data_IF_555664578868
#
_entry.id   IF_555664578868
#
_cell.length_a   1.000
_cell.length_b   1.000
_cell.length_c   1.000
_cell.angle_alpha   90.00
_cell.angle_beta   90.00
_cell.angle_gamma   90.00
#
_symmetry.space_group_name_H-M   'P 1'
#
loop_
_entity.id
_entity.type
_entity.pdbx_description
1 polymer ?
#
# COMPACT_ATOMS: atom_id res chain seq x y z
N UNK A 1 -8.49 -41.88 -2.39
CA UNK A 1 -8.05 -42.56 -1.06
C UNK A 1 -6.48 -42.35 -0.82
N UNK A 2 -5.55 -42.15 -1.62
CA UNK A 2 -4.19 -41.56 -1.64
C UNK A 2 -3.87 -40.20 -0.84
N UNK A 3 -4.24 -39.57 -1.51
CA UNK A 3 -4.76 -37.96 -0.86
C UNK A 3 -5.21 -38.04 0.38
N UNK A 4 -5.97 -38.84 0.62
CA UNK A 4 -6.17 -39.17 2.03
C UNK A 4 -5.50 -39.55 3.19
N UNK A 5 -5.08 -40.39 3.19
CA UNK A 5 -3.66 -41.02 3.31
C UNK A 5 -2.85 -39.93 3.77
N UNK A 6 -2.07 -39.23 2.52
CA UNK A 6 -1.04 -38.04 2.52
C UNK A 6 -1.44 -37.48 3.71
N UNK A 7 -2.89 -36.83 3.64
CA UNK A 7 -3.32 -35.88 4.35
C UNK A 7 -3.03 -35.90 6.04
N UNK A 8 -3.64 -37.42 6.19
CA UNK A 8 -3.27 -38.02 7.68
C UNK A 8 -2.20 -38.24 8.22
N UNK A 9 -1.33 -38.36 7.44
CA UNK A 9 0.16 -38.24 7.97
C UNK A 9 0.77 -37.33 7.95
N UNK A 10 0.35 -35.73 7.22
CA UNK A 10 0.55 -34.71 7.57
C UNK A 10 -0.19 -33.92 9.07
N UNK A 11 -1.25 -34.32 9.11
CA UNK A 11 -1.58 -34.16 11.09
C UNK A 11 -1.21 -35.14 12.10
N UNK A 12 -0.12 -36.02 11.58
CA UNK A 12 0.27 -36.77 12.39
C UNK A 12 1.88 -36.39 12.63
N UNK A 13 2.35 -35.77 11.47
CA UNK A 13 3.88 -35.29 11.92
C UNK A 13 4.04 -34.19 10.97
N UNK A 14 4.63 -33.07 11.75
CA UNK A 14 4.59 -31.78 11.33
C UNK A 14 5.91 -31.99 10.06
N UNK A 15 5.60 -31.06 9.19
CA UNK A 15 5.88 -30.48 8.01
C UNK A 15 6.98 -29.07 8.30
N UNK A 16 8.19 -29.23 7.96
CA UNK A 16 9.30 -28.08 8.45
C UNK A 16 8.92 -27.20 7.67
N UNK A 17 9.11 -25.72 8.59
CA UNK A 17 8.40 -24.62 8.12
C UNK A 17 6.70 -24.29 7.92
N UNK A 18 6.25 -25.34 8.12
CA UNK A 18 4.56 -25.15 7.75
C UNK A 18 4.05 -25.00 9.51
N UNK A 19 2.97 -24.61 9.25
CA UNK A 19 1.93 -24.57 10.29
C UNK A 19 0.98 -25.63 9.92
N UNK A 20 0.57 -26.54 10.77
CA UNK A 20 -0.72 -27.62 10.06
C UNK A 20 -1.51 -27.83 11.47
N UNK A 21 -2.68 -28.72 11.17
CA UNK A 21 -3.63 -28.67 12.19
C UNK A 21 -3.26 -30.50 12.83
N UNK A 22 -3.00 -30.68 13.99
CA UNK A 22 -3.07 -32.39 14.15
C UNK A 22 -4.49 -32.60 14.22
N UNK A 23 -4.44 -33.99 14.51
CA UNK A 23 -5.86 -35.05 14.87
C UNK A 23 -6.93 -34.30 15.50
N UNK A 24 -6.04 -33.24 16.86
CA UNK A 24 -7.14 -33.22 17.49
C UNK A 24 -7.87 -31.29 17.43
N UNK A 25 -6.87 -31.08 16.09
CA UNK A 25 -7.16 -29.52 15.97
C UNK A 25 -6.29 -28.76 16.61
N UNK A 26 -5.86 -28.88 17.29
CA UNK A 26 -4.48 -28.20 17.69
C UNK A 26 -3.15 -28.04 16.82
N UNK A 27 -2.89 -26.37 16.59
CA UNK A 27 -1.90 -25.90 15.77
C UNK A 27 -0.47 -26.72 16.31
N UNK A 28 0.02 -27.38 15.40
CA UNK A 28 1.83 -28.21 15.27
C UNK A 28 2.39 -26.57 14.40
N UNK A 29 3.49 -26.97 15.03
CA UNK A 29 5.00 -26.24 13.49
C UNK A 29 6.38 -26.79 13.96
N UNK A 30 6.96 -27.53 13.19
CA UNK A 30 8.51 -27.65 13.51
C UNK A 30 9.14 -26.76 13.13
N UNK A 31 10.40 -26.37 13.62
CA UNK A 31 10.88 -25.06 13.15
C UNK A 31 10.92 -23.87 12.85
N UNK A 32 11.51 -22.70 13.12
CA UNK A 32 11.36 -21.52 12.17
C UNK A 32 11.37 -21.45 10.74
N UNK A 33 10.80 -21.04 9.82
CA UNK A 33 10.44 -21.59 8.17
C UNK A 33 11.90 -20.60 7.86
N UNK A 34 13.09 -21.71 7.48
CA UNK A 34 14.40 -21.32 6.41
C UNK A 34 13.31 -20.14 5.14
N UNK A 35 14.00 -19.32 4.68
CA UNK A 35 13.62 -18.46 3.74
C UNK A 35 14.69 -19.16 2.79
N UNK A 36 14.21 -19.30 1.79
CA UNK A 36 14.93 -19.59 0.63
C UNK A 36 15.42 -18.82 0.07
N UNK A 37 16.98 -18.82 -0.07
CA UNK A 37 17.88 -18.02 -0.53
C UNK A 37 18.18 -17.77 -1.89
N UNK A 38 18.31 -19.27 -2.73
CA UNK A 38 18.18 -19.10 -4.21
C UNK A 38 16.37 -19.26 -4.54
N UNK A 39 16.07 -18.11 -5.23
CA UNK A 39 14.73 -17.74 -5.72
C UNK A 39 14.56 -18.34 -6.45
N UNK A 40 15.62 -18.80 -7.54
CA UNK A 40 15.22 -19.22 -9.26
C UNK A 40 14.52 -21.04 -9.08
N UNK A 41 15.41 -21.53 -7.60
CA UNK A 41 15.32 -22.80 -7.26
C UNK A 41 13.76 -23.08 -7.75
N UNK A 42 12.42 -21.80 -7.37
CA UNK A 42 11.20 -21.84 -7.18
C UNK A 42 10.37 -22.06 -8.20
N UNK A 43 10.06 -22.46 -9.25
CA UNK A 43 8.99 -22.80 -10.47
C UNK A 43 8.82 -22.14 -10.76
N UNK A 44 8.87 -20.64 -12.15
CA UNK A 44 8.33 -20.15 -12.52
C UNK A 44 6.64 -20.09 -12.90
N UNK A 45 5.76 -19.78 -12.21
CA UNK A 45 4.20 -19.82 -12.59
C UNK A 45 3.90 -19.51 -14.25
N UNK A 46 4.73 -18.52 -14.75
CA UNK A 46 4.59 -18.59 -16.28
C UNK A 46 5.32 -19.18 -16.80
N UNK A 47 6.99 -19.29 -16.66
CA UNK A 47 7.69 -20.28 -17.51
C UNK A 47 7.02 -21.94 -17.79
N UNK A 48 6.50 -22.26 -16.56
CA UNK A 48 5.44 -23.08 -16.52
C UNK A 48 4.31 -23.88 -17.34
N UNK A 49 3.64 -22.66 -18.18
CA UNK A 49 2.46 -22.41 -18.62
C UNK A 49 1.35 -22.39 -17.56
N UNK A 50 1.37 -22.41 -16.19
CA UNK A 50 0.56 -22.03 -15.04
C UNK A 50 -0.70 -21.37 -14.73
N UNK A 51 -0.05 -20.27 -15.46
CA UNK A 51 -0.52 -18.68 -15.78
C UNK A 51 -1.33 -18.51 -16.55
N UNK A 52 -1.54 -19.40 -17.98
CA UNK A 52 -1.69 -19.21 -19.14
C UNK A 52 -3.31 -18.91 -19.55
N UNK A 53 -4.20 -19.58 -18.13
CA UNK A 53 -5.79 -19.10 -18.36
C UNK A 53 -5.93 -17.90 -17.51
N UNK A 54 -5.42 -17.32 -16.84
CA UNK A 54 -5.03 -15.95 -16.39
C UNK A 54 -5.29 -14.66 -17.39
N UNK A 55 -4.43 -14.93 -19.22
CA UNK A 55 -4.23 -14.33 -20.01
C UNK A 55 -5.65 -13.90 -21.16
N UNK A 56 -6.36 -13.63 -19.80
CA UNK A 56 -7.94 -13.78 -20.12
C UNK A 56 -8.51 -11.85 -20.07
N UNK A 57 -7.51 -10.77 -20.26
CA UNK A 57 -7.85 -9.41 -20.67
C UNK A 57 -8.15 -8.41 -19.41
N UNK A 58 -8.74 -9.05 -18.41
CA UNK A 58 -9.36 -8.70 -16.86
C UNK A 58 -8.63 -8.43 -15.88
N UNK A 59 -7.35 -9.52 -16.34
CA UNK A 59 -6.22 -9.46 -14.56
C UNK A 59 -5.17 -8.68 -15.35
N UNK A 60 -4.29 -8.02 -14.58
CA UNK A 60 -2.93 -7.62 -14.87
C UNK A 60 -1.99 -8.17 -14.70
N UNK A 61 -1.06 -8.94 -15.23
CA UNK A 61 0.12 -9.91 -14.66
C UNK A 61 1.02 -9.37 -13.93
N UNK A 62 1.23 -9.69 -12.24
CA UNK A 62 1.93 -9.51 -11.58
C UNK A 62 3.03 -10.48 -11.25
N UNK A 63 4.60 -10.04 -11.28
CA UNK A 63 5.52 -10.73 -10.93
C UNK A 63 6.39 -9.88 -9.87
N UNK A 64 7.34 -10.74 -9.48
CA UNK A 64 8.34 -9.84 -8.54
C UNK A 64 9.70 -10.61 -8.58
N UNK A 65 10.36 -9.36 -8.55
CA UNK A 65 12.14 -9.74 -8.74
C UNK A 65 12.77 -9.88 -7.26
N UNK A 66 12.48 -9.46 -6.64
CA UNK A 66 13.23 -9.56 -5.10
C UNK A 66 12.07 -9.62 -4.50
N UNK A 67 12.34 -10.62 -3.27
CA UNK A 67 11.90 -10.72 -1.88
C UNK A 67 12.92 -10.06 -0.22
N UNK A 68 12.06 -9.41 0.24
CA UNK A 68 12.34 -8.32 1.53
C UNK A 68 12.81 -7.04 1.20
N UNK A 69 13.23 -6.94 2.61
CA UNK A 69 12.34 -5.43 2.86
C UNK A 69 13.98 -5.01 3.97
N UNK A 70 14.70 -3.95 3.26
CA UNK A 70 15.98 -3.86 4.27
C UNK A 70 15.94 -3.06 5.35
N UNK A 71 14.32 -2.42 5.26
CA UNK A 71 13.99 -1.32 6.62
C UNK A 71 13.11 -2.16 7.85
N UNK A 72 13.57 -1.30 8.71
CA UNK A 72 12.84 -1.97 10.18
C UNK A 72 11.29 -1.07 10.38
N UNK A 73 10.95 -1.21 9.61
CA UNK A 73 9.25 -0.08 10.00
C UNK A 73 8.44 -0.75 10.71
N UNK A 74 8.38 -0.17 12.14
CA UNK A 74 7.59 -0.94 13.51
C UNK A 74 6.16 -1.06 13.06
N UNK A 75 5.49 -0.56 11.72
CA UNK A 75 4.27 -0.71 11.82
C UNK A 75 3.79 -1.83 10.58
N UNK A 76 5.05 -2.26 9.89
CA UNK A 76 5.07 -3.43 8.96
C UNK A 76 5.61 -4.33 8.97
N UNK A 77 5.06 -5.99 8.74
CA UNK A 77 4.96 -7.06 8.80
C UNK A 77 6.45 -7.17 7.88
N UNK A 78 7.06 -6.37 6.55
CA UNK A 78 8.01 -6.90 6.18
C UNK A 78 9.24 -6.27 7.09
N UNK A 79 9.33 -5.42 7.88
CA UNK A 79 10.43 -4.69 8.78
C UNK A 79 10.81 -5.89 9.83
N UNK A 80 10.34 -6.94 9.69
CA UNK A 80 10.58 -8.18 10.69
C UNK A 80 12.10 -8.52 10.56
N UNK A 81 12.86 -8.93 11.23
CA UNK A 81 14.17 -9.48 11.28
C UNK A 81 14.36 -10.54 10.32
N UNK A 82 13.44 -11.16 10.44
CA UNK A 82 13.27 -12.36 9.35
C UNK A 82 12.65 -12.22 8.05
N UNK A 83 12.51 -10.90 7.92
CA UNK A 83 12.63 -10.14 6.44
C UNK A 83 13.11 -8.93 5.76
N UNK A 84 14.87 -9.08 6.98
CA UNK A 84 15.10 -7.42 6.12
C UNK A 84 16.22 -8.29 4.59
N UNK A 85 16.60 -9.78 4.86
CA UNK A 85 17.50 -10.09 3.95
C UNK A 85 17.01 -9.96 2.73
N UNK A 86 17.39 -9.09 2.08
CA UNK A 86 16.86 -9.33 0.39
C UNK A 86 17.51 -10.25 -1.18
N UNK A 87 16.70 -11.06 -0.89
CA UNK A 87 17.27 -12.27 -2.26
C UNK A 87 16.49 -11.81 -3.57
N UNK A 88 17.33 -12.11 -4.57
CA UNK A 88 16.70 -11.81 -5.92
C UNK A 88 16.59 -12.56 -6.63
N UNK A 89 15.82 -12.87 -7.57
CA UNK A 89 15.85 -13.69 -8.96
C UNK A 89 16.60 -13.23 -9.82
N UNK A 90 17.47 -14.41 -10.65
CA UNK A 90 18.37 -13.96 -11.17
C UNK A 90 17.79 -12.78 -12.45
N UNK A 91 18.37 -11.94 -12.57
CA UNK A 91 18.14 -11.10 -14.58
C UNK A 91 17.84 -12.16 -15.26
N UNK A 92 18.40 -13.07 -15.62
CA UNK A 92 17.60 -14.26 -16.52
C UNK A 92 16.58 -14.49 -16.24
N UNK A 93 16.17 -15.22 -15.23
CA UNK A 93 14.98 -15.55 -15.26
C UNK A 93 13.59 -14.48 -15.01
N UNK A 94 14.22 -13.10 -14.90
CA UNK A 94 13.36 -11.65 -15.08
C UNK A 94 13.08 -11.91 -16.10
N UNK A 95 13.84 -11.63 -16.54
CA UNK A 95 14.14 -11.55 -18.46
C UNK A 95 13.13 -12.22 -18.76
N UNK A 96 13.10 -13.70 -19.02
CA UNK A 96 12.25 -14.93 -19.14
C UNK A 96 10.85 -14.82 -18.81
N UNK A 97 10.84 -14.49 -17.66
CA UNK A 97 8.89 -14.00 -17.49
C UNK A 97 8.53 -13.24 -18.21
N UNK A 98 9.09 -11.53 -18.40
CA UNK A 98 8.71 -10.73 -19.00
C UNK A 98 8.54 -10.70 -20.22
N UNK A 99 9.24 -11.95 -21.11
CA UNK A 99 9.41 -11.94 -22.54
C UNK A 99 7.81 -13.13 -22.58
N UNK A 100 8.10 -13.82 -21.76
CA UNK A 100 7.14 -15.00 -21.56
C UNK A 100 5.10 -14.28 -21.72
N UNK A 101 4.91 -13.19 -20.47
CA UNK A 101 4.17 -12.18 -20.38
C UNK A 101 3.86 -11.49 -21.50
N UNK A 102 4.65 -11.33 -22.16
CA UNK A 102 4.71 -9.78 -23.05
C UNK A 102 4.01 -10.75 -24.35
N UNK A 103 4.24 -11.94 -24.72
CA UNK A 103 3.99 -13.25 -25.91
C UNK A 103 2.33 -13.36 -25.25
N UNK A 104 2.27 -13.06 -24.01
CA UNK A 104 0.98 -14.02 -23.99
C UNK A 104 -0.33 -13.25 -23.38
N UNK A 105 0.39 -11.43 -23.22
CA UNK A 105 -1.11 -10.62 -22.52
C UNK A 105 -2.15 -10.47 -23.65
N UNK A 106 -2.98 -10.17 -23.55
CA UNK A 106 -4.37 -9.60 -24.47
C UNK A 106 -3.54 -8.29 -24.90
N UNK A 107 -3.76 -7.74 -26.06
CA UNK A 107 -4.14 -6.54 -26.72
C UNK A 107 -4.27 -5.30 -25.37
N UNK A 108 -5.68 -5.70 -24.52
CA UNK A 108 -5.96 -4.37 -23.98
C UNK A 108 -5.90 -4.45 -22.49
N UNK A 109 -4.19 -5.58 -22.59
CA UNK A 109 -3.83 -5.54 -21.33
C UNK A 109 -2.57 -4.22 -21.35
N UNK A 110 -2.30 -3.64 -20.85
CA UNK A 110 -1.52 -2.35 -20.67
C UNK A 110 -0.50 -2.69 -19.65
N UNK A 111 -0.43 -2.77 -18.56
CA UNK A 111 -0.34 -2.82 -17.13
C UNK A 111 0.19 -3.97 -16.83
N UNK A 112 1.89 -3.95 -15.97
CA UNK A 112 2.83 -5.16 -15.45
C UNK A 112 3.27 -4.53 -14.38
N UNK A 113 2.84 -5.47 -12.95
CA UNK A 113 2.77 -4.84 -11.49
C UNK A 113 3.99 -5.96 -11.13
N UNK A 114 4.79 -4.96 -10.49
CA UNK A 114 5.85 -5.44 -9.75
C UNK A 114 5.36 -5.45 -8.11
N UNK A 115 5.62 -6.77 -7.66
CA UNK A 115 5.19 -7.08 -6.39
C UNK A 115 6.47 -6.40 -5.19
N UNK A 116 7.40 -6.05 -6.04
CA UNK A 116 8.67 -5.88 -5.23
C UNK A 116 8.50 -4.45 -4.12
N UNK A 117 8.69 -4.71 -3.16
CA UNK A 117 8.73 -3.40 -1.70
C UNK A 117 9.73 -2.45 -2.26
N UNK A 118 10.59 -1.99 -3.09
CA UNK A 118 11.60 -1.32 -3.57
C UNK A 118 11.95 -0.94 -4.34
N UNK A 119 11.40 -1.19 -5.47
CA UNK A 119 11.85 -1.13 -6.98
C UNK A 119 13.00 0.45 -7.45
N UNK A 120 13.67 -0.10 -8.11
CA UNK A 120 14.57 1.18 -8.50
C UNK A 120 15.76 1.03 -7.54
N UNK A 121 16.09 0.61 -6.51
CA UNK A 121 16.80 1.13 -5.29
C UNK A 121 18.37 0.44 -5.38
N UNK A 122 17.96 -0.87 -6.15
CA UNK A 122 19.05 -1.89 -6.51
C UNK A 122 19.77 -1.92 -7.83
N UNK A 123 20.80 -1.73 -8.16
CA UNK A 123 21.66 -1.83 -8.97
C UNK A 123 21.03 -2.59 -10.50
N UNK A 124 20.88 -3.63 -9.78
CA UNK A 124 20.44 -4.35 -11.21
C UNK A 124 18.70 -3.83 -11.54
N UNK A 125 18.27 -3.68 -11.52
CA UNK A 125 16.87 -2.74 -11.37
C UNK A 125 16.90 -2.11 -12.66
N UNK A 126 17.94 -1.33 -12.94
CA UNK A 126 18.44 -0.45 -13.98
C UNK A 126 18.47 -1.84 -15.36
N UNK A 127 19.06 -2.40 -14.91
CA UNK A 127 18.77 -3.91 -16.17
C UNK A 127 17.85 -4.67 -16.30
N UNK A 128 16.74 -4.86 -15.49
CA UNK A 128 15.17 -4.54 -15.30
C UNK A 128 14.78 -4.05 -16.14
N UNK A 129 14.82 -2.45 -16.31
CA UNK A 129 14.07 -1.60 -16.89
C UNK A 129 14.48 -1.32 -18.13
N UNK A 130 15.76 -1.70 -18.59
CA UNK A 130 16.07 -2.24 -20.26
C UNK A 130 15.32 -3.22 -20.80
N UNK A 131 15.30 -4.08 -20.04
CA UNK A 131 14.57 -5.69 -20.35
C UNK A 131 12.73 -5.12 -20.75
N UNK A 132 12.44 -4.06 -19.49
CA UNK A 132 10.82 -3.47 -19.80
C UNK A 132 10.97 -2.78 -21.03
N UNK A 133 11.66 -2.43 -21.24
CA UNK A 133 12.02 -1.83 -22.61
C UNK A 133 12.05 -2.05 -24.11
N UNK A 134 13.15 -2.94 -23.89
CA UNK A 134 13.02 -3.82 -24.78
C UNK A 134 11.95 -4.74 -25.30
N UNK A 135 10.95 -5.41 -24.23
CA UNK A 135 9.63 -6.21 -24.35
C UNK A 135 8.85 -5.08 -24.94
N UNK A 136 8.77 -3.74 -24.46
CA UNK A 136 7.70 -2.30 -24.82
C UNK A 136 8.34 -2.22 -26.17
N UNK A 137 9.11 -2.21 -26.66
CA UNK A 137 9.49 -2.11 -28.20
C UNK A 137 9.30 -3.38 -29.35
N UNK A 138 9.51 -4.81 -28.88
CA UNK A 138 9.15 -5.55 -29.26
C UNK A 138 8.05 -6.10 -29.39
N UNK A 139 6.72 -5.63 -28.22
CA UNK A 139 5.42 -6.94 -28.25
C UNK A 139 4.44 -5.19 -27.61
N UNK A 140 5.29 -4.38 -27.37
CA UNK A 140 4.16 -2.88 -27.65
C UNK A 140 3.63 -3.01 -25.65
N UNK A 141 4.09 -3.80 -24.92
CA UNK A 141 3.97 -4.30 -23.78
C UNK A 141 5.24 -4.25 -22.57
N UNK A 142 5.10 -3.92 -21.43
CA UNK A 142 4.44 -2.85 -20.95
C UNK A 142 4.14 -1.48 -21.74
N UNK A 143 3.18 -1.05 -21.23
CA UNK A 143 3.32 0.65 -21.10
C UNK A 143 3.16 1.38 -19.92
N UNK A 144 2.52 0.48 -18.74
CA UNK A 144 2.22 0.95 -17.54
C UNK A 144 3.25 -0.21 -16.69
N UNK A 145 3.97 0.67 -15.62
CA UNK A 145 4.82 -0.48 -14.62
C UNK A 145 3.99 0.29 -13.65
N UNK A 146 3.14 -0.70 -12.61
CA UNK A 146 3.00 -0.47 -11.24
C UNK A 146 4.24 -1.01 -10.17
N UNK A 147 4.38 -0.55 -9.25
CA UNK A 147 5.11 -0.59 -8.55
C UNK A 147 5.69 0.53 -7.24
N UNK A 148 6.19 -0.19 -5.81
CA UNK A 148 6.40 0.39 -4.64
C UNK A 148 8.14 0.96 -5.01
N UNK A 149 8.75 2.25 -5.43
CA UNK A 149 9.86 2.66 -4.97
C UNK A 149 10.34 2.36 -3.87
N UNK A 150 12.06 2.54 -4.04
CA UNK A 150 12.70 2.77 -3.11
C UNK A 150 12.69 4.12 -1.85
N UNK A 151 12.95 3.81 -0.50
CA UNK A 151 12.74 4.99 0.53
C UNK A 151 13.70 5.56 0.55
N UNK A 152 15.54 5.56 -0.04
CA UNK A 152 16.59 5.94 -0.65
C UNK A 152 16.91 5.41 -2.10
N UNK A 153 18.20 6.28 -1.81
CA UNK A 153 19.05 5.64 -3.23
C UNK A 153 18.18 6.52 -4.13
N UNK A 154 17.36 7.88 -4.12
CA UNK A 154 16.91 8.52 -5.21
C UNK A 154 17.14 8.55 -6.58
N UNK A 155 18.58 8.70 -6.54
CA UNK A 155 19.76 9.21 -7.82
C UNK A 155 18.85 7.84 -9.10
N UNK A 156 18.93 6.63 -8.22
CA UNK A 156 19.35 5.63 -9.26
C UNK A 156 17.24 5.25 -9.40
N UNK A 157 16.44 5.58 -8.36
CA UNK A 157 14.98 5.62 -8.66
C UNK A 157 14.66 6.58 -9.85
N UNK A 158 15.30 7.59 -9.53
CA UNK A 158 15.17 8.81 -10.78
C UNK A 158 15.64 8.34 -12.41
N UNK A 159 16.43 7.72 -12.67
CA UNK A 159 17.38 6.70 -13.48
C UNK A 159 16.58 5.17 -13.72
N UNK A 160 15.93 5.06 -12.93
CA UNK A 160 14.69 3.83 -12.88
C UNK A 160 13.65 4.44 -13.93
N UNK A 161 13.38 5.59 -13.56
CA UNK A 161 12.00 6.22 -14.15
C UNK A 161 12.10 6.99 -15.40
N UNK A 162 13.67 7.89 -15.54
CA UNK A 162 13.98 8.53 -16.97
C UNK A 162 14.20 7.03 -18.00
N UNK A 163 14.62 5.75 -17.58
CA UNK A 163 14.51 4.74 -18.42
C UNK A 163 13.88 3.98 -18.57
N UNK A 164 12.37 3.73 -18.04
CA UNK A 164 10.86 3.61 -18.41
C UNK A 164 9.92 4.84 -19.56
N UNK A 165 10.82 5.95 -19.52
CA UNK A 165 10.02 7.20 -20.40
C UNK A 165 8.81 7.29 -19.87
N UNK A 166 8.47 7.46 -18.73
CA UNK A 166 7.00 7.51 -18.17
C UNK A 166 5.91 6.55 -17.58
N UNK A 167 6.31 5.25 -18.27
CA UNK A 167 5.82 3.92 -18.22
C UNK A 167 5.59 3.86 -16.67
N UNK A 168 6.78 4.25 -15.49
CA UNK A 168 6.29 4.46 -14.17
C UNK A 168 5.85 5.48 -13.37
N UNK A 169 5.36 5.84 -12.38
CA UNK A 169 4.84 7.21 -11.56
C UNK A 169 5.77 6.95 -10.57
N UNK A 170 6.63 8.41 -10.07
CA UNK A 170 7.32 8.42 -8.60
C UNK A 170 6.21 8.54 -7.89
N UNK A 171 6.17 7.19 -7.05
CA UNK A 171 5.46 6.99 -5.81
C UNK A 171 6.65 7.09 -5.04
N UNK A 172 6.06 8.57 -3.63
CA UNK A 172 7.27 8.67 -2.35
C UNK A 172 6.03 8.51 -0.96
N UNK A 173 6.09 7.11 -0.73
CA UNK A 173 5.65 7.10 0.38
C UNK A 173 6.64 7.21 1.98
N UNK A 174 6.13 8.42 2.06
CA UNK A 174 6.63 9.51 3.05
C UNK A 174 6.31 8.88 4.63
N UNK A 175 5.40 8.79 4.74
CA UNK A 175 4.06 7.86 5.81
C UNK A 175 3.72 9.51 6.74
N UNK A 176 4.95 10.13 7.27
CA UNK A 176 4.88 11.21 7.98
C UNK A 176 6.22 12.02 7.43
N UNK A 177 5.86 13.56 7.89
CA UNK A 177 7.28 14.11 7.30
C UNK A 177 7.88 15.18 9.05
N UNK A 178 7.60 14.54 10.42
CA UNK A 178 7.70 14.80 11.50
C UNK A 178 8.59 13.64 12.07
N UNK A 179 9.56 14.64 12.52
CA UNK A 179 11.11 13.71 12.88
C UNK A 179 10.88 12.87 14.21
N UNK A 180 10.02 13.50 14.64
CA UNK A 180 9.84 12.67 16.01
C UNK A 180 8.90 10.91 15.75
N UNK A 181 7.89 11.18 15.32
CA UNK A 181 6.92 10.46 14.35
C UNK A 181 8.02 9.24 13.43
N UNK A 182 8.70 9.69 12.30
CA UNK A 182 9.82 8.69 11.66
C UNK A 182 10.52 7.74 13.13
N UNK A 183 10.99 8.44 14.03
CA UNK A 183 11.78 7.92 14.88
C UNK A 183 11.06 6.87 15.80
N UNK A 184 10.07 7.31 15.60
CA UNK A 184 9.17 5.93 16.96
C UNK A 184 8.53 4.82 15.88
N UNK A 185 8.50 5.27 14.55
CA UNK A 185 8.42 3.84 13.51
C UNK A 185 9.81 3.62 13.03
N UNK A 186 10.88 4.19 13.33
CA UNK A 186 12.13 3.35 12.73
C UNK A 186 12.28 3.22 11.27
N UNK A 187 11.40 4.43 10.39
CA UNK A 187 11.45 4.96 9.45
C UNK A 187 12.45 6.21 9.07
N UNK A 188 13.73 6.04 8.12
CA UNK A 188 14.30 6.75 7.23
C UNK A 188 13.83 7.60 6.39
N UNK A 189 13.17 8.75 6.43
CA UNK A 189 12.53 9.15 4.74
C UNK A 189 13.98 10.16 3.83
N UNK A 190 13.93 10.72 2.82
CA UNK A 190 14.27 11.55 2.40
C UNK A 190 14.02 13.18 2.93
N UNK A 191 15.40 13.97 3.53
CA UNK A 191 14.55 15.10 3.77
C UNK A 191 14.13 15.84 2.74
N UNK A 192 13.46 16.80 3.40
CA UNK A 192 12.14 17.90 2.61
C UNK A 192 13.34 18.41 1.70
N UNK A 193 14.37 18.67 1.75
CA UNK A 193 14.66 19.69 0.90
C UNK A 193 15.37 18.50 -0.48
N UNK A 194 15.39 17.57 0.14
CA UNK A 194 16.18 16.50 -1.35
C UNK A 194 15.14 16.20 -1.80
N UNK A 195 13.70 16.24 -1.04
CA UNK A 195 12.27 16.06 -2.08
C UNK A 195 12.40 17.11 -2.88
N UNK A 196 12.29 18.30 -2.69
CA UNK A 196 12.07 19.34 -3.39
C UNK A 196 13.02 19.89 -4.43
N UNK A 197 14.26 19.30 -4.10
CA UNK A 197 15.47 19.42 -5.32
C UNK A 197 14.99 18.67 -5.87
N UNK A 198 14.14 17.47 -5.78
CA UNK A 198 13.81 16.47 -7.11
C UNK A 198 12.74 16.74 -7.99
N UNK A 199 12.02 18.17 -7.69
CA UNK A 199 10.51 17.98 -8.43
C UNK A 199 10.61 19.11 -9.81
N UNK A 200 11.94 19.83 -9.43
CA UNK A 200 12.00 20.39 -10.93
C UNK A 200 12.25 19.38 -11.87
N UNK A 201 13.22 18.71 -11.87
CA UNK A 201 13.56 17.48 -12.91
C UNK A 201 12.81 16.25 -12.50
N UNK A 202 11.72 16.12 -12.18
CA UNK A 202 10.42 15.32 -12.42
C UNK A 202 9.53 15.39 -13.09
N UNK A 203 9.22 16.90 -12.90
CA UNK A 203 8.30 17.88 -13.78
C UNK A 203 8.70 17.76 -15.15
N UNK A 204 9.98 18.46 -15.45
CA UNK A 204 10.77 18.22 -16.45
C UNK A 204 10.50 16.69 -17.03
N UNK A 205 10.77 16.13 -17.07
CA UNK A 205 10.42 14.54 -17.43
C UNK A 205 8.53 14.24 -17.88
N UNK A 206 7.70 15.20 -17.17
CA UNK A 206 6.22 14.90 -17.59
C UNK A 206 5.78 14.34 -16.39
N UNK A 207 6.67 13.63 -15.49
CA UNK A 207 6.14 12.40 -14.43
C UNK A 207 4.73 12.75 -13.48
N UNK A 208 4.05 11.79 -13.31
CA UNK A 208 3.20 12.60 -12.20
C UNK A 208 3.86 12.28 -10.67
N UNK A 209 3.51 12.68 -9.95
CA UNK A 209 4.45 12.28 -8.30
C UNK A 209 2.77 11.65 -7.43
N UNK A 210 3.22 10.88 -6.75
CA UNK A 210 2.50 10.75 -5.52
C UNK A 210 3.39 10.88 -3.96
N UNK A 211 2.14 10.95 -3.35
CA UNK A 211 2.93 10.58 -1.87
C UNK A 211 1.78 10.14 -0.99
N UNK A 212 2.51 8.82 -0.67
CA UNK A 212 1.28 8.35 1.12
C UNK A 212 2.05 8.62 2.30
N UNK A 213 1.07 9.25 3.07
CA UNK A 213 0.80 9.61 4.07
C UNK A 213 0.27 8.10 5.39
N UNK A 214 0.39 8.14 6.35
CA UNK A 214 -0.49 7.60 7.39
C UNK A 214 -0.80 7.83 8.32
N UNK A 215 -2.39 8.03 8.65
CA UNK A 215 -2.98 9.05 10.04
C UNK A 215 -2.75 7.69 11.08
N UNK A 216 -2.35 8.36 12.42
CA UNK A 216 -2.78 7.49 13.80
C UNK A 216 -1.30 6.90 14.24
N UNK A 217 -0.05 6.99 13.57
CA UNK A 217 1.08 6.79 13.61
C UNK A 217 1.96 6.89 15.19
N UNK A 218 2.58 6.37 15.80
CA UNK A 218 2.97 6.26 17.33
C UNK A 218 3.41 7.86 17.52
N UNK A 219 3.09 8.73 18.31
CA UNK A 219 3.09 9.80 18.89
C UNK A 219 2.78 11.04 17.86
N UNK A 220 2.02 11.04 17.20
CA UNK A 220 1.49 11.83 15.54
C UNK A 220 0.71 12.78 16.48
N UNK A 221 0.61 13.72 16.65
CA UNK A 221 -0.91 14.78 16.88
C UNK A 221 -1.46 15.43 15.96
N UNK A 222 -2.45 16.31 16.30
CA UNK A 222 -3.15 16.20 15.07
C UNK A 222 -2.32 17.86 14.34
N UNK A 223 -1.56 18.21 15.18
CA UNK A 223 -0.91 19.52 13.66
C UNK A 223 0.59 19.10 13.48
N UNK A 224 1.38 17.85 14.14
CA UNK A 224 2.26 17.30 13.23
C UNK A 224 1.69 16.71 11.70
N UNK A 225 0.01 15.99 11.58
CA UNK A 225 0.06 15.76 10.71
C UNK A 225 -0.51 16.66 9.48
N UNK A 226 -1.15 17.71 10.40
CA UNK A 226 -1.60 18.77 9.49
C UNK A 226 -0.05 19.12 8.35
N UNK A 227 0.77 19.05 9.41
CA UNK A 227 2.27 19.92 8.71
C UNK A 227 2.88 19.02 7.48
N UNK A 228 3.19 17.66 8.03
CA UNK A 228 3.14 16.60 6.80
C UNK A 228 1.93 17.09 5.69
N UNK A 229 1.35 17.16 5.92
CA UNK A 229 0.16 17.43 4.45
C UNK A 229 0.30 18.79 3.67
N UNK A 230 1.05 19.69 4.76
CA UNK A 230 1.08 20.80 4.15
C UNK A 230 2.54 21.10 3.99
N UNK A 231 3.46 20.28 4.28
CA UNK A 231 4.72 19.99 3.43
C UNK A 231 4.61 19.27 2.22
N UNK A 232 3.57 18.41 2.21
CA UNK A 232 3.55 17.68 0.88
C UNK A 232 2.96 18.56 -0.23
N UNK A 233 2.26 19.49 -0.10
CA UNK A 233 1.01 19.94 -0.71
C UNK A 233 1.65 21.91 -1.22
N UNK A 234 2.92 21.89 -0.76
CA UNK A 234 4.27 23.26 -1.21
C UNK A 234 4.94 22.42 -1.80
N UNK A 235 5.58 21.03 -2.00
CA UNK A 235 6.04 20.48 -2.33
C UNK A 235 5.70 20.31 -4.08
N UNK A 236 4.24 20.73 -4.02
CA UNK A 236 3.38 20.61 -5.52
C UNK A 236 3.48 19.14 -5.77
N UNK A 237 3.09 18.02 -4.92
CA UNK A 237 2.84 16.78 -5.48
C UNK A 237 1.45 16.57 -6.34
N UNK A 238 1.30 15.66 -7.16
CA UNK A 238 0.27 15.80 -8.02
C UNK A 238 -0.86 14.97 -7.30
N UNK A 239 -1.15 13.83 -6.35
CA UNK A 239 -1.49 13.35 -5.58
C UNK A 239 -1.21 13.10 -3.86
N UNK A 240 -1.76 13.00 -3.38
CA UNK A 240 -1.24 12.89 -2.11
C UNK A 240 -2.69 11.63 -0.99
N UNK A 241 -2.12 10.34 -0.81
CA UNK A 241 -3.32 9.46 -0.23
C UNK A 241 -2.42 10.05 1.34
N UNK A 242 -3.92 9.35 1.92
CA UNK A 242 -3.87 9.63 3.43
C UNK A 242 -5.01 8.32 3.66
N UNK A 243 -3.68 7.28 4.38
CA UNK A 243 -4.14 5.95 5.03
C UNK A 243 -4.67 5.88 6.27
N UNK A 244 -5.49 5.63 6.95
CA UNK A 244 -5.51 5.11 8.28
C UNK A 244 -4.21 3.94 8.77
N UNK A 245 -3.98 4.32 9.73
CA UNK A 245 -2.74 3.26 10.47
C UNK A 245 -3.33 2.20 10.71
N UNK A 246 -3.09 0.88 10.23
CA UNK A 246 -3.55 -0.34 9.94
C UNK A 246 -2.76 -0.97 11.40
N UNK A 247 -2.99 -2.04 12.47
CA UNK A 247 -2.24 -2.87 13.31
C UNK A 247 -2.53 -4.06 12.73
N UNK A 248 -1.40 -4.42 11.57
CA UNK A 248 -1.14 -5.51 10.85
C UNK A 248 -0.57 -6.89 11.92
N UNK A 249 -1.29 -7.81 12.06
CA UNK A 249 -0.97 -9.29 12.40
C UNK A 249 0.67 -9.59 11.71
N UNK A 250 1.33 -9.44 13.63
CA UNK A 250 2.55 -10.04 13.46
C UNK A 250 3.67 -8.74 13.35
N UNK A 251 3.22 -7.38 12.88
CA UNK A 251 3.95 -6.61 12.92
C UNK A 251 4.82 -6.21 14.03
N UNK A 252 5.34 -5.43 13.89
CA UNK A 252 5.86 -4.97 15.76
C UNK A 252 4.86 -4.07 16.33
N UNK A 253 4.22 -3.02 15.57
CA UNK A 253 3.46 -2.31 16.40
C UNK A 253 2.41 -3.34 16.90
N UNK A 254 1.54 -4.14 16.61
CA UNK A 254 0.83 -4.72 16.71
C UNK A 254 0.66 -5.43 18.41
N UNK A 255 2.30 -5.72 18.90
CA UNK A 255 2.66 -6.06 19.97
C UNK A 255 1.93 -5.73 21.51
N UNK A 256 1.44 -6.31 22.32
CA UNK A 256 0.71 -5.84 23.53
C UNK A 256 1.65 -4.64 24.10
N UNK A 257 3.31 -4.73 24.32
CA UNK A 257 4.41 -3.74 24.39
C UNK A 257 4.05 -2.23 23.78
N UNK A 258 4.01 -2.64 22.55
CA UNK A 258 3.85 -1.58 21.71
C UNK A 258 2.06 -0.37 21.80
N UNK A 259 1.32 -1.68 21.80
CA UNK A 259 -0.12 -0.99 22.23
C UNK A 259 -0.05 -0.26 23.42
N UNK A 260 -0.10 -0.96 24.98
CA UNK A 260 0.32 0.19 25.84
C UNK A 260 0.96 1.20 25.58
N UNK A 261 2.47 1.20 25.66
CA UNK A 261 3.20 2.02 25.49
C UNK A 261 2.85 3.76 24.50
N UNK A 262 1.86 3.49 23.29
CA UNK A 262 1.58 4.10 22.57
C UNK A 262 -0.38 4.43 22.89
N UNK A 263 -1.11 3.58 23.62
CA UNK A 263 -2.27 3.90 24.08
C UNK A 263 -3.02 3.83 23.11
N UNK A 264 -2.89 2.59 21.90
CA UNK A 264 -3.40 3.14 20.96
C UNK A 264 -5.17 2.37 20.83
N UNK A 265 -5.59 3.88 20.55
CA UNK A 265 -7.03 3.11 20.55
C UNK A 265 -7.40 2.90 19.06
N UNK A 266 -8.02 1.54 19.25
CA UNK A 266 -8.16 0.32 18.15
C UNK A 266 -9.68 0.53 17.61
N UNK A 267 -10.40 0.01 16.20
CA UNK A 267 -11.34 -0.46 15.48
C UNK A 267 -11.04 -1.30 14.63
N UNK A 268 -12.64 -2.11 14.65
CA UNK A 268 -12.42 -3.17 13.25
C UNK A 268 -13.02 -2.51 12.29
N UNK A 269 -13.14 -2.73 10.99
CA UNK A 269 -13.77 -2.19 9.79
C UNK A 269 -13.58 -3.47 9.01
N UNK A 270 -14.40 -3.41 7.74
CA UNK A 270 -14.44 -4.55 7.07
C UNK A 270 -13.26 -3.93 5.80
N UNK A 271 -12.19 -4.40 5.35
CA UNK A 271 -11.47 -3.74 4.12
C UNK A 271 -12.43 -3.54 3.17
N UNK A 272 -11.83 -2.22 2.62
CA UNK A 272 -12.86 -2.04 1.27
C UNK A 272 -13.00 -2.13 -0.03
N UNK A 273 -13.65 -3.23 -0.53
CA UNK A 273 -14.06 -3.86 -1.35
C UNK A 273 -13.21 -5.55 -1.23
N UNK A 274 -13.00 -5.68 -0.30
CA UNK A 274 -12.73 -7.30 -0.06
C UNK A 274 -13.31 -8.06 0.89
N UNK A 275 -14.70 -8.41 0.31
CA UNK A 275 -15.82 -9.06 0.97
C UNK A 275 -16.88 -9.87 -0.44
N UNK A 276 -16.60 -11.37 -0.26
CA UNK A 276 -17.17 -12.24 -1.23
C UNK A 276 -18.17 -13.02 -0.64
N UNK A 277 -19.05 -13.76 -1.35
CA UNK A 277 -19.94 -15.01 -0.76
C UNK A 277 -19.51 -16.26 -1.92
N UNK A 278 -18.97 -16.97 -0.23
CA UNK A 278 -18.71 -18.59 -1.15
C UNK A 278 -19.86 -19.02 -1.75
N UNK A 279 -19.33 -20.52 -2.65
CA UNK A 279 -20.11 -20.52 -3.28
C UNK A 279 -21.48 -22.04 -2.54
N UNK A 280 -20.88 -22.05 -1.65
CA UNK A 280 -21.71 -22.65 -0.48
C UNK A 280 -22.73 -21.57 0.34
N UNK A 281 -22.64 -20.49 0.20
CA UNK A 281 -23.40 -18.92 0.28
C UNK A 281 -22.89 -18.49 2.04
N UNK A 282 -21.92 -19.20 2.02
CA UNK A 282 -20.87 -18.17 3.27
C UNK A 282 -20.19 -17.11 3.30
N UNK A 283 -21.00 -15.42 3.88
CA UNK A 283 -20.31 -14.61 3.82
C UNK A 283 -19.00 -14.55 4.30
N UNK A 284 -17.93 -13.94 3.62
CA UNK A 284 -16.53 -13.51 3.50
C UNK A 284 -16.46 -12.21 3.73
N UNK A 285 -15.31 -11.62 4.63
CA UNK A 285 -15.00 -10.62 5.17
C UNK A 285 -13.93 -10.74 5.35
N UNK A 286 -12.78 -9.59 4.74
CA UNK A 286 -11.33 -9.25 4.85
C UNK A 286 -11.79 -8.14 6.06
N UNK A 287 -11.14 -8.03 7.41
CA UNK A 287 -11.19 -7.45 8.54
C UNK A 287 -9.96 -6.91 8.83
N UNK A 288 -9.59 -5.77 9.10
CA UNK A 288 -9.10 -4.65 9.40
C UNK A 288 -8.64 -4.16 10.89
N UNK A 289 -7.91 -4.28 11.52
CA UNK A 289 -7.65 -3.41 13.00
C UNK A 289 -7.02 -2.18 12.37
N UNK A 290 -7.63 -1.10 13.06
CA UNK A 290 -7.54 0.64 12.75
C UNK A 290 -6.74 1.29 13.96
N UNK A 291 -5.99 2.25 13.56
CA UNK A 291 -5.70 2.40 15.12
C UNK A 291 -6.62 4.50 14.14
N UNK A 292 -7.48 4.52 15.49
CA UNK A 292 -8.47 5.91 15.09
C UNK A 292 -8.25 6.40 16.58
N UNK A 293 -6.72 6.74 17.34
CA UNK A 293 -6.45 7.13 18.33
C UNK A 293 -5.43 6.68 18.92
N UNK A 294 -4.41 7.66 19.90
CA UNK A 294 -3.43 7.21 20.54
C UNK A 294 -3.34 8.39 21.91
N UNK A 295 -1.94 8.06 22.02
CA UNK A 295 -2.13 8.92 23.23
C UNK A 295 -2.21 10.58 22.92
N UNK A 296 -1.69 10.56 21.93
CA UNK A 296 -1.28 11.84 21.34
C UNK A 296 -2.46 12.58 20.17
N UNK A 297 -3.56 11.67 19.91
CA UNK A 297 -4.70 12.17 18.91
C UNK A 297 -5.68 11.18 19.69
N UNK A 298 -6.34 12.29 19.88
CA UNK A 298 -8.19 11.81 19.86
C UNK A 298 -8.83 11.34 18.61
N UNK A 299 -9.36 10.50 19.35
CA UNK A 299 -10.61 9.89 18.27
C UNK A 299 -11.41 11.14 17.48
N UNK A 300 -11.61 12.28 17.80
CA UNK A 300 -12.44 13.41 17.73
C UNK A 300 -11.78 14.45 16.21
N UNK A 301 -10.44 14.01 16.66
CA UNK A 301 -9.13 14.97 15.72
C UNK A 301 -8.86 13.94 14.67
N UNK A 302 -8.71 12.81 14.92
CA UNK A 302 -9.01 11.58 13.97
C UNK A 302 -10.16 11.69 12.97
N UNK A 303 -11.07 11.53 12.92
CA UNK A 303 -12.17 12.08 12.16
C UNK A 303 -12.44 12.99 11.56
N UNK A 304 -11.89 14.10 12.29
CA UNK A 304 -11.72 15.76 11.60
C UNK A 304 -10.48 15.88 10.64
N UNK A 305 -9.33 14.95 10.41
CA UNK A 305 -8.20 14.66 9.57
C UNK A 305 -8.39 13.40 8.22
N UNK A 306 -9.39 12.83 8.98
CA UNK A 306 -10.14 12.05 7.61
C UNK A 306 -11.31 12.84 7.22
N UNK A 307 -11.81 13.91 7.31
CA UNK A 307 -12.67 15.13 6.86
C UNK A 307 -11.78 15.79 5.89
N UNK A 308 -10.93 15.82 6.52
CA UNK A 308 -9.46 17.14 5.68
C UNK A 308 -8.61 15.92 4.85
N UNK A 309 -8.60 14.54 4.83
CA UNK A 309 -8.06 13.69 3.99
C UNK A 309 -9.24 13.64 2.52
N UNK A 310 -10.59 14.09 3.30
CA UNK A 310 -11.79 13.97 1.87
C UNK A 310 -11.40 14.75 1.05
N UNK A 311 -11.36 16.27 1.51
CA UNK A 311 -11.07 17.10 1.15
C UNK A 311 -9.86 17.47 0.02
N UNK A 312 -8.95 16.92 0.34
CA UNK A 312 -7.41 16.63 -0.12
C UNK A 312 -7.83 15.52 -1.55
N UNK A 313 -8.14 14.86 -0.92
CA UNK A 313 -8.33 13.84 -2.50
C UNK A 313 -9.34 13.77 -3.12
N UNK A 314 -10.55 14.65 -3.12
CA UNK A 314 -11.59 15.28 -3.91
C UNK A 314 -11.16 16.50 -4.79
N UNK A 315 -9.93 17.14 -4.30
CA UNK A 315 -9.37 18.15 -4.68
C UNK A 315 -7.93 17.96 -5.53
N UNK A 316 -7.45 16.30 -5.31
CA UNK A 316 -6.10 16.36 -5.94
C UNK A 316 -6.37 15.17 -7.12
N UNK A 317 -7.44 14.10 -6.64
CA UNK A 317 -7.32 13.15 -7.43
C UNK A 317 -7.69 13.36 -8.50
N UNK A 318 -7.27 12.92 -10.10
CA UNK A 318 -7.09 12.55 -11.55
C UNK A 318 -7.19 14.07 -12.11
N UNK A 319 -6.23 14.41 -11.53
CA UNK A 319 -5.78 16.43 -11.92
C UNK A 319 -6.76 17.17 -12.06
N UNK A 320 -7.97 16.94 -11.92
CA UNK A 320 -9.18 17.28 -12.29
C UNK A 320 -9.19 19.06 -12.27
N UNK A 321 -8.98 19.53 -10.90
CA UNK A 321 -8.40 20.54 -10.25
C UNK A 321 -7.10 21.67 -10.61
N UNK A 322 -6.49 20.88 -11.55
CA UNK A 322 -5.01 21.75 -11.42
C UNK A 322 -5.14 22.67 -12.41
N UNK A 323 -5.56 23.20 -13.47
CA UNK A 323 -5.64 24.83 -13.73
C UNK A 323 -6.54 25.73 -12.27
N UNK A 324 -6.93 24.82 -11.72
CA UNK A 324 -6.97 26.05 -10.93
C UNK A 324 -6.24 26.27 -9.61
N UNK A 325 -5.79 24.91 -9.07
CA UNK A 325 -4.70 25.06 -8.25
C UNK A 325 -3.59 25.89 -8.63
N UNK A 326 -3.36 25.60 -9.56
CA UNK A 326 -2.01 26.41 -10.42
C UNK A 326 -2.22 27.80 -10.61
N UNK A 327 -3.43 28.12 -11.08
CA UNK A 327 -3.98 29.61 -10.65
C UNK A 327 -3.81 30.45 -9.36
N UNK A 328 -4.28 29.54 -8.17
CA UNK A 328 -4.21 30.37 -7.02
C UNK A 328 -2.42 30.30 -6.96
N UNK A 329 -1.36 28.92 -7.45
CA UNK A 329 -0.35 29.17 -6.67
C UNK A 329 0.58 30.29 -7.66
N UNK A 330 -0.13 30.66 -8.60
CA UNK A 330 0.71 31.74 -9.55
C UNK A 330 0.40 33.27 -8.64
N UNK A 331 -0.77 33.63 -8.34
CA UNK A 331 -1.28 34.28 -7.31
C UNK A 331 -0.94 34.36 -5.76
N UNK A 332 0.13 33.37 -5.52
CA UNK A 332 0.69 33.30 -4.07
C UNK A 332 -0.37 33.11 -3.09
N UNK A 333 -1.67 32.48 -3.39
CA UNK A 333 -2.31 31.85 -2.78
C UNK A 333 -2.00 30.51 -2.02
N UNK A 334 -1.81 30.18 -0.67
CA UNK A 334 -1.53 28.87 0.03
C UNK A 334 -2.94 27.88 -0.10
N UNK A 335 -2.62 26.66 -0.91
CA UNK A 335 -3.18 25.77 -1.55
C UNK A 335 -3.94 25.13 -0.21
N UNK A 336 -2.84 25.19 0.76
CA UNK A 336 -3.18 24.62 2.42
C UNK A 336 -4.19 25.20 2.93
N UNK A 337 -3.81 26.18 2.92
CA UNK A 337 -4.60 27.33 3.40
C UNK A 337 -6.37 26.97 3.31
N UNK A 338 -6.39 27.11 1.42
CA UNK A 338 -8.00 26.74 0.90
C UNK A 338 -8.24 25.44 1.53
N UNK A 339 -7.90 24.36 1.31
CA UNK A 339 -8.14 23.05 1.49
C UNK A 339 -8.58 22.51 2.92
N UNK A 340 -7.74 23.45 4.02
CA UNK A 340 -8.29 23.81 5.73
C UNK A 340 -9.16 24.79 5.73
N UNK A 341 -9.57 25.89 5.20
CA UNK A 341 -10.65 26.83 5.36
C UNK A 341 -11.90 25.61 4.69
N UNK A 342 -11.66 25.02 3.41
CA UNK A 342 -12.98 24.41 2.97
C UNK A 342 -13.51 23.33 4.66
N UNK A 343 -12.30 22.84 5.07
CA UNK A 343 -12.85 21.37 5.71
C UNK A 343 -13.74 22.39 7.14
N UNK A 344 -12.58 23.33 7.43
CA UNK A 344 -13.67 24.35 8.78
C UNK A 344 -14.73 24.75 8.82
N UNK A 345 -15.79 25.46 7.48
CA UNK A 345 -16.23 26.26 6.81
C UNK A 345 -17.22 24.79 6.44
N UNK A 346 -17.46 24.03 6.17
CA UNK A 346 -18.03 23.11 5.69
C UNK A 346 -19.85 23.62 6.59
N UNK A 347 -19.90 23.99 7.42
CA UNK A 347 -21.37 24.25 7.70
C UNK A 347 -21.71 25.58 7.08
N UNK A 348 -20.95 26.11 6.27
CA UNK A 348 -21.68 27.52 5.82
C UNK A 348 -21.49 27.17 3.59
N UNK A 349 -20.80 25.86 3.53
CA UNK A 349 -20.92 25.31 1.99
C UNK A 349 -22.41 25.05 1.54
N UNK A 350 -22.69 25.06 0.34
CA UNK A 350 -24.33 24.53 -0.20
C UNK A 350 -24.61 23.46 0.49
N UNK A 351 -26.03 23.57 0.40
CA UNK A 351 -26.37 22.53 1.55
C UNK A 351 -26.23 21.04 0.72
N UNK A 352 -25.92 20.76 -0.40
CA UNK A 352 -25.78 19.46 -1.27
C UNK A 352 -24.04 19.02 -1.03
N UNK A 353 -23.18 20.22 -1.24
CA UNK A 353 -21.94 20.06 -0.92
C UNK A 353 -21.71 19.44 0.75
N UNK A 354 -22.50 20.42 1.61
CA UNK A 354 -22.89 20.43 3.14
C UNK A 354 -23.25 18.71 3.30
N UNK A 355 -23.97 18.41 2.73
CA UNK A 355 -24.77 16.65 3.12
C UNK A 355 -23.47 15.80 2.72
N UNK A 356 -22.74 15.96 1.58
CA UNK A 356 -21.57 14.72 0.90
C UNK A 356 -20.62 14.95 2.31
N UNK A 357 -20.32 15.76 2.82
CA UNK A 357 -19.22 16.06 4.11
C UNK A 357 -19.48 15.27 5.39
N UNK A 358 -21.48 15.55 5.18
CA UNK A 358 -21.93 15.12 6.64
C UNK A 358 -22.20 13.23 6.43
N UNK A 359 -22.71 12.91 5.24
CA UNK A 359 -22.86 11.48 4.93
C UNK A 359 -21.16 10.54 4.76
N UNK A 360 -19.70 11.83 4.59
CA UNK A 360 -18.39 10.87 4.85
C UNK A 360 -18.61 10.89 6.01
N UNK A 361 -18.98 11.48 6.69
CA UNK A 361 -18.14 11.81 8.62
C UNK A 361 -18.65 10.82 9.23
N UNK A 362 -20.25 10.49 8.93
CA UNK A 362 -21.24 9.10 9.33
C UNK A 362 -20.49 8.37 8.84
N UNK A 363 -20.51 7.93 7.87
CA UNK A 363 -20.09 6.39 7.37
C UNK A 363 -18.41 6.54 8.01
N UNK A 364 -17.28 7.36 8.04
CA UNK A 364 -16.26 7.18 8.51
C UNK A 364 -16.35 7.06 9.72
N UNK A 365 -17.12 6.93 11.18
CA UNK A 365 -17.72 6.68 12.22
C UNK A 365 -18.45 5.19 11.87
N UNK A 366 -19.43 5.12 11.93
CA UNK A 366 -20.07 4.09 11.23
C UNK A 366 -19.78 2.71 10.82
N UNK A 367 -18.88 2.87 10.36
CA UNK A 367 -17.97 1.77 9.53
C UNK A 367 -16.60 1.11 10.63
N UNK A 368 -16.97 1.94 11.80
CA UNK A 368 -16.00 1.66 12.82
C UNK A 368 -16.25 0.51 14.21
N UNK A 369 -15.99 -0.53 14.17
CA UNK A 369 -17.02 -1.35 15.37
C UNK A 369 -16.17 -2.09 16.21
N UNK A 370 -16.63 -1.93 17.62
CA UNK A 370 -15.56 -2.02 18.82
C UNK A 370 -14.90 -3.32 18.89
N UNK A 371 -15.37 -4.60 18.13
CA UNK A 371 -14.78 -5.79 17.86
C UNK A 371 -15.22 -6.61 16.95
N UNK A 372 -14.13 -7.73 16.75
CA UNK A 372 -14.41 -8.31 15.28
C UNK A 372 -15.29 -9.50 15.49
N UNK A 373 -15.72 -9.89 16.36
CA UNK A 373 -17.44 -10.30 16.70
C UNK A 373 -18.20 -9.49 16.72
N UNK A 374 -18.45 -8.59 17.15
CA UNK A 374 -19.67 -7.30 16.47
C UNK A 374 -19.78 -7.64 15.23
N UNK A 375 -18.42 -7.27 15.02
CA UNK A 375 -18.56 -6.95 13.22
C UNK A 375 -19.40 -7.96 12.50
N UNK A 376 -18.46 -9.51 13.02
CA UNK A 376 -18.73 -10.43 12.15
C UNK A 376 -19.96 -11.05 11.81
N UNK A 377 -20.51 -10.50 13.79
CA UNK A 377 -22.09 -10.99 13.82
C UNK A 377 -22.91 -9.83 13.08
N UNK A 378 -22.49 -8.57 12.84
CA UNK A 378 -23.70 -8.63 12.22
C UNK A 378 -23.73 -7.87 10.64
N UNK A 379 -22.97 -8.87 10.13
CA UNK A 379 -22.75 -9.37 8.01
C UNK A 379 -23.17 -10.65 8.10
N UNK A 380 -23.43 -11.25 9.19
CA UNK A 380 -24.08 -12.54 9.01
C UNK A 380 -25.06 -12.21 8.67
N UNK A 381 -26.27 -11.19 8.68
CA UNK A 381 -27.18 -10.98 8.05
C UNK A 381 -27.06 -10.44 6.75
N UNK A 382 -27.97 -11.32 5.57
CA UNK A 382 -27.65 -10.89 4.01
C UNK A 382 -28.37 -9.98 4.11
N UNK A 383 -29.19 -8.86 4.59
CA UNK A 383 -29.58 -7.65 4.51
C UNK A 383 -28.08 -6.54 4.94
N UNK A 384 -27.57 -6.90 5.74
CA UNK A 384 -26.33 -6.11 6.36
C UNK A 384 -25.43 -5.99 5.36
N UNK A 385 -24.98 -7.44 5.15
CA UNK A 385 -24.20 -7.94 4.15
C UNK A 385 -24.13 -7.36 2.64
N UNK A 386 -25.57 -7.14 2.33
CA UNK A 386 -25.33 -6.30 1.09
C UNK A 386 -25.37 -4.81 0.97
N UNK A 387 -25.39 -4.29 1.91
CA UNK A 387 -24.98 -3.20 1.96
C UNK A 387 -23.71 -2.02 2.42
N UNK A 388 -22.79 -3.46 2.13
CA UNK A 388 -20.79 -3.68 1.62
C UNK A 388 -21.15 -3.00 -0.12
#
# INVERSE_FOLDING_TARGET
RRLKAEMTKIAETPIEGCISRNSNGDLQYDNPVIRTSKLDDIPSPYLTGIMDKFFDGKLTPMMQTNRGCPFTCTFCVDGLDTVQKVNSFSTERVKNELNYISQHVPKNTHSLHFSDLNFGMFPRDLEICDAINETKEKYQYPTKVLTTTGKNKKDKIIEAIRRLDGAMALTMSVQSMDEQVLKNIRRENISTDVMLGLMPAVREAGLLTESEVILGLPGETYQTHLDTIKKLIHAKLDSIQVYTCMLLDGSEMATPNERSKWGFNTKFRVLPSDFSKMSNGKNILEIEEVIVGNNTLTFDEYVELRVFAFVLWTSTFGVIYDPILKFLRHNNIDVFDLFFQMMKQVNTLPPNIKSTFDSFKEKTISELWNSKEELISNYQDENEFQKL
#
